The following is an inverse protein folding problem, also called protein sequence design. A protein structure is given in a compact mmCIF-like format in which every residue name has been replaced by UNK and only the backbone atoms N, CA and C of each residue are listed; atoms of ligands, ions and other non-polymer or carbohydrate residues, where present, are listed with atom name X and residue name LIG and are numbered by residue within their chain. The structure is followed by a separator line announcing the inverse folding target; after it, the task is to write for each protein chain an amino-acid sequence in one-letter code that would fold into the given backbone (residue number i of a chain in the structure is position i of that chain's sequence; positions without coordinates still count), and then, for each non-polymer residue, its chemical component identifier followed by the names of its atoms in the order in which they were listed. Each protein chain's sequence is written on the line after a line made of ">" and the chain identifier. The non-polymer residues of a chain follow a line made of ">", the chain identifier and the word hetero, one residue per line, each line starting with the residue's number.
data_IF_323509990601
#
_entry.id   IF_323509990601
#
_cell.length_a   1.000
_cell.length_b   1.000
_cell.length_c   1.000
_cell.angle_alpha   90.00
_cell.angle_beta   90.00
_cell.angle_gamma   90.00
#
_symmetry.space_group_name_H-M   'P 1'
#
loop_
_entity.id
_entity.type
_entity.pdbx_description
1 polymer ?
#
# COMPACT_ATOMS: atom_id res chain seq x y z
N UNK A 1 -13.72 -26.83 69.01
CA UNK A 1 -13.71 -27.50 67.53
C UNK A 1 -13.58 -25.98 66.44
N UNK A 2 -12.78 -26.03 65.72
CA UNK A 2 -12.42 -24.89 64.65
C UNK A 2 -12.77 -23.35 64.74
N UNK A 3 -11.72 -22.93 65.01
CA UNK A 3 -11.31 -21.91 64.81
C UNK A 3 -10.76 -21.52 63.47
N UNK A 4 -11.78 -20.98 62.24
CA UNK A 4 -10.65 -21.50 60.88
C UNK A 4 -11.51 -20.10 60.08
N UNK A 5 -11.73 -19.01 60.37
CA UNK A 5 -12.25 -17.69 59.89
C UNK A 5 -11.39 -16.50 59.51
N UNK A 6 -10.20 -16.57 59.18
CA UNK A 6 -9.69 -15.25 58.86
C UNK A 6 -8.06 -16.07 58.28
N UNK A 7 -8.00 -16.60 56.85
CA UNK A 7 -6.97 -16.43 56.29
C UNK A 7 -7.31 -16.52 54.59
N UNK A 8 -8.55 -16.15 54.12
CA UNK A 8 -9.15 -15.80 52.44
C UNK A 8 -8.73 -14.13 52.07
N UNK A 9 -8.38 -13.53 52.67
CA UNK A 9 -8.60 -11.67 52.37
C UNK A 9 -6.68 -11.44 51.98
N UNK A 10 -5.68 -11.81 51.50
CA UNK A 10 -4.61 -11.23 51.56
C UNK A 10 -3.82 -12.12 50.03
N UNK A 11 -4.97 -12.62 49.04
CA UNK A 11 -4.56 -13.13 47.66
C UNK A 11 -5.44 -12.29 46.68
N UNK A 12 -5.99 -11.08 47.19
CA UNK A 12 -6.32 -10.60 46.38
C UNK A 12 -5.55 -9.13 45.63
N UNK A 13 -4.36 -8.67 46.32
CA UNK A 13 -3.93 -7.84 46.26
C UNK A 13 -2.45 -7.75 45.00
N UNK A 14 -2.94 -8.61 43.70
CA UNK A 14 -2.18 -8.65 42.76
C UNK A 14 -2.45 -7.59 41.40
N UNK A 15 -3.10 -6.78 41.76
CA UNK A 15 -3.87 -6.22 40.18
C UNK A 15 -2.57 -5.52 39.43
N UNK A 16 -1.79 -5.63 38.37
CA UNK A 16 -1.77 -4.84 37.19
C UNK A 16 -0.30 -4.37 37.22
N UNK A 17 0.48 -5.37 36.68
CA UNK A 17 1.28 -4.60 35.15
C UNK A 17 1.22 -5.73 34.45
N UNK A 18 -0.09 -5.57 33.61
CA UNK A 18 -0.14 -6.08 32.48
C UNK A 18 0.85 -5.47 31.31
N UNK A 19 2.27 -5.93 31.31
CA UNK A 19 3.14 -5.93 30.66
C UNK A 19 2.45 -5.61 28.64
N UNK A 20 2.04 -4.07 28.72
CA UNK A 20 1.68 -3.95 27.36
C UNK A 20 3.41 -4.14 26.42
N UNK A 21 3.40 -5.77 26.29
CA UNK A 21 4.75 -5.67 25.21
C UNK A 21 4.37 -5.34 24.10
N UNK A 22 4.00 -4.23 23.51
CA UNK A 22 4.44 -3.07 22.10
C UNK A 22 5.30 -4.25 21.33
N UNK A 23 4.79 -5.40 20.67
CA UNK A 23 5.41 -5.63 19.88
C UNK A 23 6.19 -4.46 18.94
N UNK A 24 7.55 -4.06 18.76
CA UNK A 24 8.06 -2.91 17.52
C UNK A 24 7.97 -3.76 16.81
N UNK A 25 7.40 -3.72 16.10
CA UNK A 25 7.16 -3.99 13.95
C UNK A 25 8.38 -3.45 13.80
N UNK A 26 9.03 -4.70 13.68
CA UNK A 26 10.11 -4.63 12.53
C UNK A 26 9.92 -3.53 11.19
N UNK A 27 10.85 -2.60 10.61
CA UNK A 27 10.67 -2.02 10.00
C UNK A 27 10.62 -3.03 8.70
N UNK A 28 10.01 -3.09 7.64
CA UNK A 28 10.35 -4.01 6.21
C UNK A 28 11.50 -3.32 5.63
N UNK A 29 12.31 -4.46 5.34
CA UNK A 29 13.22 -4.47 4.34
C UNK A 29 12.51 -3.86 2.61
N UNK A 30 14.11 -2.83 2.38
CA UNK A 30 13.33 -2.02 1.56
C UNK A 30 13.05 -2.59 0.30
N UNK A 31 12.90 -3.87 -0.12
CA UNK A 31 12.39 -4.92 -1.15
C UNK A 31 11.26 -5.13 -1.00
N UNK A 32 10.71 -5.06 0.43
CA UNK A 32 9.56 -5.21 1.05
C UNK A 32 8.46 -4.65 1.53
N UNK A 33 8.75 -3.01 1.42
CA UNK A 33 8.60 -2.04 2.04
C UNK A 33 7.31 -1.83 0.43
N UNK A 34 6.14 -2.02 1.20
CA UNK A 34 4.45 -2.04 0.33
C UNK A 34 4.02 -3.12 -0.09
N UNK A 35 4.66 -4.41 -0.04
CA UNK A 35 4.33 -5.79 0.00
C UNK A 35 2.96 -6.02 0.71
N UNK A 36 2.38 -6.63 -0.01
CA UNK A 36 0.99 -7.28 0.54
C UNK A 36 0.79 -8.59 0.50
N UNK A 37 0.58 -9.36 1.61
CA UNK A 37 -0.27 -10.59 1.46
C UNK A 37 -1.19 -10.80 1.44
N UNK A 38 -1.58 -11.38 0.15
CA UNK A 38 -3.23 -11.74 -0.32
C UNK A 38 -3.49 -13.42 0.22
N UNK A 39 -4.65 -13.30 0.75
CA UNK A 39 -4.85 -14.61 1.47
C UNK A 39 -6.37 -15.11 2.11
N UNK A 40 -7.11 -14.18 1.20
CA UNK A 40 -8.54 -14.55 1.19
C UNK A 40 -8.83 -16.30 1.12
N UNK A 41 -8.38 -16.88 0.25
CA UNK A 41 -8.82 -18.43 0.09
C UNK A 41 -8.01 -19.37 0.03
N UNK A 42 -6.74 -18.59 0.03
CA UNK A 42 -5.56 -19.66 -0.88
C UNK A 42 -5.30 -20.61 0.13
N UNK A 43 -5.14 -20.00 1.53
CA UNK A 43 -4.79 -21.29 2.29
C UNK A 43 -6.18 -22.46 2.50
N UNK A 44 -7.18 -21.69 2.57
CA UNK A 44 -8.39 -22.83 2.40
C UNK A 44 -8.53 -24.17 1.29
N UNK A 45 -8.02 -23.35 0.11
CA UNK A 45 -7.22 -24.03 -1.02
C UNK A 45 -6.19 -24.93 -1.04
N UNK A 46 -5.59 -25.07 -0.07
CA UNK A 46 -3.88 -25.85 0.22
C UNK A 46 -2.68 -25.27 -0.47
N UNK A 47 -3.05 -23.57 -0.97
CA UNK A 47 -2.11 -22.75 -1.83
C UNK A 47 -1.56 -21.97 -0.68
N UNK A 48 -0.17 -21.80 -0.90
CA UNK A 48 0.24 -20.26 -0.35
C UNK A 48 -0.08 -19.18 -0.15
N UNK A 49 -0.34 -18.17 0.53
CA UNK A 49 -0.82 -16.71 0.22
C UNK A 49 0.05 -15.89 -1.20
N UNK A 50 -0.77 -15.35 -1.46
CA UNK A 50 0.10 -14.47 -2.66
C UNK A 50 0.57 -13.33 -2.30
N UNK A 51 1.96 -13.36 -2.75
CA UNK A 51 2.92 -12.14 -1.82
C UNK A 51 3.00 -11.15 -3.63
N UNK A 52 2.05 -10.09 -2.84
CA UNK A 52 2.03 -8.80 -4.01
C UNK A 52 2.77 -7.54 -3.75
N UNK A 53 4.14 -7.31 -3.99
CA UNK A 53 4.95 -6.64 -4.31
C UNK A 53 4.60 -5.13 -4.96
N UNK A 54 4.16 -3.90 -4.68
CA UNK A 54 4.00 -2.68 -5.50
C UNK A 54 4.79 -1.89 -6.05
N UNK A 55 6.69 -1.99 -6.53
CA UNK A 55 7.36 -1.77 -6.56
C UNK A 55 7.19 -2.42 -8.41
N UNK A 56 6.89 -3.45 -8.01
CA UNK A 56 7.28 -4.52 -9.59
C UNK A 56 6.18 -3.78 -10.21
N UNK A 57 5.11 -3.23 -10.49
CA UNK A 57 3.76 -2.72 -10.51
C UNK A 57 3.87 -1.18 -11.29
N UNK A 58 3.66 -0.52 -9.54
CA UNK A 58 4.36 0.52 -9.95
C UNK A 58 5.08 1.39 -10.29
N UNK A 59 6.42 0.92 -10.21
CA UNK A 59 7.45 1.41 -11.78
C UNK A 59 7.23 1.60 -13.23
N UNK A 60 5.89 1.10 -13.58
CA UNK A 60 4.75 1.24 -14.45
C UNK A 60 3.67 1.70 -15.15
N UNK A 61 2.52 1.04 -13.72
CA UNK A 61 1.29 1.85 -13.83
C UNK A 61 1.12 3.10 -12.49
N UNK A 62 0.08 3.99 -12.61
CA UNK A 62 0.00 4.78 -11.47
C UNK A 62 -1.48 3.91 -10.52
N UNK A 63 -1.39 4.14 -9.48
CA UNK A 63 -2.34 3.45 -8.21
C UNK A 63 -3.45 3.44 -8.79
N UNK A 64 -4.34 4.78 -9.82
CA UNK A 64 -6.00 4.56 -10.01
C UNK A 64 -5.95 2.77 -11.55
N UNK A 65 -4.94 2.81 -12.03
CA UNK A 65 -5.16 1.70 -12.52
C UNK A 65 -5.47 0.70 -11.98
N UNK A 66 -4.99 0.05 -10.79
CA UNK A 66 -5.40 -0.70 -10.17
C UNK A 66 -6.72 -0.74 -9.04
N UNK A 67 -6.65 0.53 -8.26
CA UNK A 67 -7.26 0.69 -7.60
C UNK A 67 -8.69 1.09 -7.14
N UNK A 68 -8.59 1.72 -8.83
CA UNK A 68 -10.04 2.02 -9.20
C UNK A 68 -10.33 1.67 -10.35
N UNK A 69 -9.48 1.40 -11.34
CA UNK A 69 -9.93 0.63 -12.86
C UNK A 69 -10.32 -0.49 -12.43
N UNK A 70 -9.70 -1.64 -11.72
CA UNK A 70 -9.39 -2.82 -11.77
C UNK A 70 -10.24 -3.23 -10.48
N UNK A 71 -10.36 -1.84 -9.55
CA UNK A 71 -11.14 -1.83 -8.31
C UNK A 71 -10.47 -2.88 -6.78
N UNK A 72 -9.47 -2.46 -6.74
CA UNK A 72 -8.64 -3.44 -5.54
C UNK A 72 -9.18 -2.13 -4.84
N UNK A 73 -8.92 -3.33 -3.74
CA UNK A 73 -9.14 -2.28 -2.38
C UNK A 73 -8.00 -2.19 -1.55
N UNK A 74 -8.06 -0.78 -0.92
CA UNK A 74 -6.75 0.05 -0.21
C UNK A 74 -6.04 -0.75 0.76
N UNK A 75 -6.99 -1.67 1.24
CA UNK A 75 -6.70 -2.84 2.39
C UNK A 75 -6.32 -4.12 2.12
N UNK A 76 -5.42 -4.69 3.05
CA UNK A 76 -5.08 -6.52 2.54
C UNK A 76 -6.24 -7.24 2.41
N UNK A 77 -6.55 -7.85 1.97
CA UNK A 77 -7.73 -9.10 1.58
C UNK A 77 -9.10 -8.24 1.73
N UNK A 78 -9.38 -7.07 1.55
CA UNK A 78 -10.46 -6.23 1.47
C UNK A 78 -11.24 -7.01 -0.19
N UNK A 79 -10.44 -6.84 -0.90
CA UNK A 79 -10.81 -7.13 -1.99
C UNK A 79 -10.71 -8.70 -2.34
N UNK A 80 -11.95 -9.87 -2.75
CA UNK A 80 -12.22 -10.94 -2.26
C UNK A 80 -11.73 -11.75 -3.55
N UNK A 81 -10.53 -12.08 -4.08
CA UNK A 81 -10.12 -12.46 -5.37
C UNK A 81 -10.72 -14.09 -5.10
N UNK A 82 -11.05 -14.75 -6.05
CA UNK A 82 -10.73 -16.29 -6.38
C UNK A 82 -9.96 -16.46 -7.84
N UNK A 83 -9.75 -17.50 -8.04
CA UNK A 83 -8.97 -18.06 -9.11
C UNK A 83 -9.67 -17.60 -10.69
N UNK A 84 -11.05 -18.05 -10.12
CA UNK A 84 -12.04 -18.32 -11.22
C UNK A 84 -12.27 -16.35 -11.72
N UNK A 85 -12.09 -16.01 -11.03
CA UNK A 85 -12.59 -14.57 -11.57
C UNK A 85 -11.33 -13.82 -11.75
N UNK A 86 -9.82 -14.05 -11.52
CA UNK A 86 -8.85 -14.66 -12.28
C UNK A 86 -8.86 -15.02 -14.18
N UNK A 87 -9.04 -15.92 -13.67
CA UNK A 87 -9.31 -16.66 -15.14
C UNK A 87 -10.62 -16.22 -15.95
N UNK A 88 -11.55 -14.76 -15.55
CA UNK A 88 -12.54 -14.25 -16.64
C UNK A 88 -11.86 -13.23 -16.94
N UNK A 89 -10.83 -12.59 -16.38
CA UNK A 89 -10.11 -11.29 -17.16
C UNK A 89 -10.62 -10.49 -15.75
N UNK A 90 -11.00 -10.16 -14.46
CA UNK A 90 -10.80 -9.61 -13.58
C UNK A 90 -9.60 -9.57 -12.65
N UNK A 91 -9.16 -8.57 -11.79
CA UNK A 91 -8.17 -8.49 -10.75
C UNK A 91 -7.00 -8.40 -11.55
N UNK A 92 -5.89 -9.88 -10.92
CA UNK A 92 -4.70 -10.07 -11.59
C UNK A 92 -5.06 -10.49 -13.05
N UNK A 93 -6.42 -11.21 -13.11
CA UNK A 93 -6.35 -11.42 -14.76
C UNK A 93 -7.20 -10.59 -15.75
N UNK A 94 -6.71 -9.06 -15.74
CA UNK A 94 -7.39 -8.26 -16.38
C UNK A 94 -5.86 -7.66 -16.75
N UNK A 95 -4.83 -7.99 -16.85
CA UNK A 95 -3.53 -7.48 -17.06
C UNK A 95 -2.67 -9.16 -17.70
N UNK A 96 -2.78 -10.56 -16.70
CA UNK A 96 -2.28 -11.53 -16.49
C UNK A 96 -3.45 -12.31 -16.92
N UNK A 97 -3.65 -11.96 -18.54
CA UNK A 97 -4.29 -12.98 -19.27
C UNK A 97 -3.70 -13.69 -20.25
N UNK A 98 -2.19 -13.76 -20.69
CA UNK A 98 -1.47 -14.38 -21.42
C UNK A 98 -1.89 -13.95 -22.80
N UNK A 99 -2.77 -12.75 -23.06
CA UNK A 99 -2.45 -12.07 -24.90
C UNK A 99 -2.27 -10.62 -24.50
N UNK A 100 -2.39 -9.98 -22.90
CA UNK A 100 -1.95 -8.75 -22.68
C UNK A 100 -0.39 -8.53 -22.61
N UNK A 101 0.35 -7.26 -23.63
CA UNK A 101 1.55 -7.33 -24.21
C UNK A 101 1.87 -6.09 -23.54
N UNK A 102 2.97 -5.73 -22.54
CA UNK A 102 4.05 -4.51 -22.47
C UNK A 102 4.97 -4.50 -22.59
N UNK A 103 5.28 -3.28 -23.04
CA UNK A 103 6.83 -3.28 -24.07
C UNK A 103 7.03 -3.97 -24.83
N UNK A 104 6.52 -4.49 -25.52
CA UNK A 104 6.67 -6.03 -26.24
C UNK A 104 6.52 -7.44 -25.79
N UNK A 105 6.65 -7.17 -24.52
CA UNK A 105 7.01 -8.47 -23.31
C UNK A 105 5.82 -8.87 -23.05
N UNK A 106 4.77 -10.11 -23.70
CA UNK A 106 4.23 -10.65 -23.03
C UNK A 106 3.80 -10.83 -21.83
N UNK A 107 2.98 -10.85 -21.28
CA UNK A 107 2.65 -10.81 -19.78
C UNK A 107 2.31 -11.77 -19.47
N UNK A 108 2.49 -12.61 -18.65
CA UNK A 108 2.10 -14.31 -18.03
C UNK A 108 0.64 -14.49 -17.74
N UNK A 109 -0.18 -15.55 -18.02
CA UNK A 109 -1.73 -15.76 -17.69
C UNK A 109 -1.68 -15.60 -16.00
N UNK A 110 -2.43 -15.47 -15.15
CA UNK A 110 -2.84 -15.51 -13.14
C UNK A 110 -2.98 -16.86 -13.18
N UNK A 111 -4.01 -17.32 -13.62
CA UNK A 111 -4.78 -18.76 -13.26
C UNK A 111 -4.85 -19.96 -14.47
N UNK A 112 -4.93 -20.90 -14.19
CA UNK A 112 -5.01 -22.04 -15.18
C UNK A 112 -6.84 -22.37 -15.22
N UNK A 113 -7.46 -22.39 -16.08
CA UNK A 113 -8.73 -23.14 -15.75
C UNK A 113 -8.64 -24.93 -15.19
N UNK A 114 -7.61 -24.99 -15.63
CA UNK A 114 -7.46 -26.35 -14.94
C UNK A 114 -6.27 -26.81 -14.39
N UNK A 115 -5.20 -27.42 -13.72
CA UNK A 115 -4.32 -27.15 -13.12
C UNK A 115 -3.62 -28.72 -13.77
N UNK A 116 -2.55 -28.40 -14.25
CA UNK A 116 -1.67 -29.51 -14.70
C UNK A 116 -0.24 -29.23 -14.07
N UNK A 117 0.91 -29.67 -13.95
CA UNK A 117 2.10 -29.69 -13.19
C UNK A 117 2.88 -28.92 -13.88
N UNK A 118 2.70 -28.41 -15.49
CA UNK A 118 3.34 -27.54 -15.77
C UNK A 118 2.96 -25.62 -15.52
N UNK A 119 1.68 -25.84 -14.45
CA UNK A 119 1.19 -24.44 -14.12
C UNK A 119 2.21 -24.06 -13.01
N UNK A 120 2.82 -25.15 -11.95
CA UNK A 120 3.11 -24.92 -10.97
C UNK A 120 4.26 -23.67 -11.10
N UNK A 121 4.83 -23.62 -12.03
CA UNK A 121 5.93 -22.62 -12.21
C UNK A 121 5.49 -20.95 -12.24
N UNK A 122 4.25 -21.30 -12.84
CA UNK A 122 3.80 -19.94 -12.95
C UNK A 122 2.68 -19.64 -11.26
N UNK A 123 2.40 -20.33 -10.98
CA UNK A 123 1.42 -19.99 -9.72
C UNK A 123 2.32 -20.17 -8.83
N UNK A 124 4.09 -20.30 -8.55
CA UNK A 124 5.04 -19.73 -7.43
C UNK A 124 5.09 -18.27 -7.87
N UNK A 125 5.00 -17.74 -8.53
CA UNK A 125 5.60 -16.19 -9.12
C UNK A 125 4.66 -15.26 -8.12
N UNK A 126 3.22 -15.89 -7.82
CA UNK A 126 2.25 -15.51 -7.08
C UNK A 126 2.54 -15.90 -5.44
N UNK A 127 1.75 -17.03 -5.73
CA UNK A 127 1.75 -17.98 -4.55
C UNK A 127 3.37 -18.62 -4.10
N UNK A 128 3.57 -17.49 -3.33
CA UNK A 128 5.00 -17.84 -2.69
C UNK A 128 5.06 -18.36 -1.55
N UNK A 129 5.87 -19.16 -0.99
CA UNK A 129 5.96 -19.98 0.02
C UNK A 129 7.28 -19.47 0.87
N UNK A 130 8.44 -18.90 0.40
CA UNK A 130 9.65 -18.24 0.54
C UNK A 130 9.76 -16.95 -0.25
N UNK A 131 10.76 -16.30 0.85
CA UNK A 131 11.46 -15.15 -0.55
C UNK A 131 11.92 -15.25 -1.72
N UNK A 132 11.86 -14.33 -2.62
CA UNK A 132 12.61 -14.94 -4.33
C UNK A 132 13.66 -14.13 -4.26
N UNK A 133 14.76 -14.84 -3.98
CA UNK A 133 16.16 -13.97 -3.89
C UNK A 133 16.61 -13.08 -5.33
N UNK A 134 15.74 -13.98 -6.86
CA UNK A 134 16.10 -13.07 -7.77
C UNK A 134 15.05 -11.81 -7.76
N UNK A 135 14.06 -11.37 -6.95
CA UNK A 135 13.25 -10.71 -7.16
C UNK A 135 13.54 -9.83 -6.21
N UNK A 136 14.64 -9.88 -4.72
CA UNK A 136 15.08 -9.00 -4.17
C UNK A 136 16.64 -8.53 -5.17
N UNK A 137 16.92 -9.31 -5.61
CA UNK A 137 18.05 -8.70 -6.40
C UNK A 137 18.07 -8.03 -7.50
N UNK A 138 16.71 -7.98 -8.21
CA UNK A 138 15.89 -7.18 -9.12
C UNK A 138 15.48 -5.83 -8.97
N UNK A 139 15.30 -5.95 -7.45
CA UNK A 139 14.76 -4.64 -6.69
C UNK A 139 16.30 -3.57 -6.80
N UNK A 140 17.38 -4.50 -5.91
CA UNK A 140 18.42 -3.80 -5.90
C UNK A 140 19.12 -2.73 -7.40
N UNK A 141 18.97 -3.29 -8.15
CA UNK A 141 19.30 -3.43 -9.49
C UNK A 141 18.26 -2.66 -10.18
N UNK A 142 16.99 -2.09 -9.78
CA UNK A 142 16.37 -1.05 -10.47
C UNK A 142 16.40 0.18 -9.49
N UNK A 143 16.92 0.02 -8.07
CA UNK A 143 17.10 1.05 -6.87
C UNK A 143 17.94 1.69 -7.35
N UNK A 144 19.56 1.42 -8.04
CA UNK A 144 20.70 1.68 -8.65
C UNK A 144 20.77 3.08 -9.51
N UNK A 145 19.55 2.59 -10.56
CA UNK A 145 18.88 3.61 -11.76
C UNK A 145 18.09 4.99 -11.17
N UNK A 146 17.64 4.86 -9.65
CA UNK A 146 16.40 5.40 -9.47
C UNK A 146 17.08 6.81 -8.27
N UNK A 147 16.64 7.77 -8.26
CA UNK A 147 16.62 8.92 -7.24
C UNK A 147 16.66 8.28 -6.17
N UNK A 148 17.75 8.54 -4.99
CA UNK A 148 17.56 8.18 -3.83
C UNK A 148 16.90 8.34 -2.44
N UNK A 149 16.50 7.90 -1.58
CA UNK A 149 15.76 8.69 -0.07
C UNK A 149 16.27 7.90 0.60
N UNK A 150 15.91 8.66 1.75
CA UNK A 150 16.53 8.26 3.17
C UNK A 150 15.14 6.93 3.71
N UNK A 151 14.03 7.73 3.47
CA UNK A 151 13.01 6.83 4.37
C UNK A 151 12.69 5.88 3.15
N UNK A 152 11.81 4.57 3.82
CA UNK A 152 10.60 4.21 3.33
C UNK A 152 11.53 2.75 1.92
N UNK A 153 11.49 2.53 0.97
CA UNK A 153 12.07 1.45 0.46
C UNK A 153 13.32 1.88 -0.21
N UNK A 154 14.17 3.49 -0.41
CA UNK A 154 15.16 3.85 -0.62
C UNK A 154 14.90 4.84 -1.97
N UNK A 155 13.82 4.67 -2.66
CA UNK A 155 13.37 5.41 -3.96
C UNK A 155 12.62 6.87 -3.69
N UNK A 156 13.25 7.61 -4.45
CA UNK A 156 12.48 9.11 -4.17
C UNK A 156 11.59 8.76 -5.82
N UNK A 157 10.26 8.59 -5.23
CA UNK A 157 9.67 8.23 -6.48
C UNK A 157 9.28 9.17 -7.27
N UNK A 158 8.76 10.72 -6.34
CA UNK A 158 8.15 11.60 -7.19
C UNK A 158 9.18 12.08 -7.79
N UNK A 159 10.73 12.19 -7.31
CA UNK A 159 11.85 12.91 -8.41
C UNK A 159 12.08 11.43 -9.25
N UNK A 160 11.68 10.53 -9.62
CA UNK A 160 12.06 9.56 -10.41
C UNK A 160 10.81 10.06 -11.21
N UNK A 161 10.09 10.06 -11.24
CA UNK A 161 8.55 10.76 -12.32
C UNK A 161 8.22 11.64 -12.65
N UNK A 162 8.94 13.22 -12.07
CA UNK A 162 8.85 14.43 -12.27
C UNK A 162 10.57 14.53 -13.15
N UNK A 163 11.44 13.76 -12.93
CA UNK A 163 12.65 13.50 -13.70
C UNK A 163 12.66 12.37 -15.29
N UNK A 164 11.45 11.87 -15.55
CA UNK A 164 11.17 11.13 -16.78
C UNK A 164 12.01 9.70 -16.68
N UNK A 165 12.49 9.36 -14.80
CA UNK A 165 13.04 7.84 -15.22
C UNK A 165 11.74 6.77 -15.15
N UNK A 166 10.56 7.15 -14.59
CA UNK A 166 9.21 6.31 -14.58
C UNK A 166 8.95 7.24 -15.92
N UNK A 167 8.05 6.12 -16.62
CA UNK A 167 6.90 6.66 -17.82
C UNK A 167 5.80 5.54 -17.25
N UNK A 168 4.64 6.16 -16.37
CA UNK A 168 3.61 5.47 -16.07
C UNK A 168 2.75 5.24 -16.71
N UNK A 169 1.87 4.46 -16.89
CA UNK A 169 0.98 3.86 -17.38
C UNK A 169 -0.53 4.36 -16.99
N UNK A 170 -1.44 5.19 -17.21
CA UNK A 170 -2.98 5.74 -16.28
C UNK A 170 -3.95 5.39 -16.81
N UNK A 171 -3.85 4.26 -18.18
CA UNK A 171 -5.03 4.02 -18.92
C UNK A 171 -4.54 2.72 -19.17
N UNK A 172 -5.56 1.50 -18.92
CA UNK A 172 -5.34 0.03 -19.66
C UNK A 172 -6.59 -0.41 -20.89
N UNK A 173 -6.44 -0.38 -22.33
CA UNK A 173 -7.61 -0.63 -22.71
C UNK A 173 -8.34 -1.99 -22.51
N UNK A 174 -9.73 -1.55 -22.62
CA UNK A 174 -10.37 -2.36 -21.80
C UNK A 174 -10.95 -2.86 -20.65
N UNK A 175 -9.84 -1.55 -19.73
CA UNK A 175 -10.08 -2.19 -18.16
C UNK A 175 -10.44 -0.78 -17.80
N UNK A 176 -9.48 0.24 -18.55
CA UNK A 176 -10.06 2.07 -17.57
C UNK A 176 -11.07 3.01 -18.07
N UNK A 177 -11.75 2.89 -17.50
CA UNK A 177 -12.64 4.00 -18.03
C UNK A 177 -12.24 5.37 -18.11
N UNK A 178 -12.81 6.38 -18.64
CA UNK A 178 -12.62 7.60 -19.14
C UNK A 178 -12.60 8.54 -17.78
N UNK A 179 -11.44 8.71 -17.54
CA UNK A 179 -10.76 10.13 -16.24
C UNK A 179 -11.82 10.88 -15.86
N UNK A 180 -12.46 11.71 -14.75
CA UNK A 180 -13.08 12.80 -14.48
C UNK A 180 -12.00 13.95 -15.05
N UNK A 181 -12.94 14.81 -15.89
CA UNK A 181 -12.25 16.07 -16.58
C UNK A 181 -12.08 17.05 -15.17
N UNK A 182 -11.91 16.49 -13.87
CA UNK A 182 -11.64 17.72 -12.83
C UNK A 182 -10.52 18.43 -12.97
N UNK A 183 -10.84 20.01 -12.49
CA UNK A 183 -9.53 20.84 -12.15
C UNK A 183 -9.05 20.49 -11.01
N UNK A 184 -7.44 20.05 -11.21
CA UNK A 184 -6.80 20.11 -10.33
C UNK A 184 -6.26 21.47 -9.53
N UNK A 185 -6.87 21.21 -8.31
CA UNK A 185 -6.62 22.55 -7.48
C UNK A 185 -5.46 23.20 -7.06
N UNK A 186 -4.79 23.97 -7.17
CA UNK A 186 -3.14 24.31 -6.83
C UNK A 186 -3.02 24.14 -5.49
N UNK A 187 -1.84 24.18 -4.86
CA UNK A 187 -1.05 23.79 -3.70
C UNK A 187 -1.79 24.72 -2.63
N UNK A 188 -2.02 23.75 -1.72
CA UNK A 188 -2.69 24.85 -0.14
C UNK A 188 -1.71 24.39 1.01
N UNK A 189 -1.82 25.47 1.88
CA UNK A 189 -1.54 25.11 3.38
C UNK A 189 -2.39 24.55 4.18
N UNK A 190 -2.20 23.50 5.16
CA UNK A 190 -3.31 23.40 6.12
C UNK A 190 -2.69 23.99 7.45
N UNK A 191 -3.48 24.54 8.17
CA UNK A 191 -2.89 25.01 9.37
C UNK A 191 -2.76 23.99 10.10
N UNK A 192 -1.66 23.94 11.37
CA UNK A 192 -1.68 22.77 12.32
C UNK A 192 -2.59 23.42 13.58
N UNK A 193 -2.96 23.27 14.28
CA UNK A 193 -3.45 23.38 15.64
C UNK A 193 -2.38 23.18 16.68
N UNK A 194 -1.54 22.18 16.73
CA UNK A 194 -0.85 22.18 17.35
C UNK A 194 0.60 23.60 17.70
N UNK A 195 0.89 24.42 18.30
CA UNK A 195 1.67 25.11 18.93
C UNK A 195 2.62 24.86 18.34
N UNK A 196 3.76 25.68 17.62
CA UNK A 196 5.13 25.56 17.34
C UNK A 196 5.03 24.46 16.21
N UNK A 197 4.18 23.73 16.29
CA UNK A 197 4.20 22.84 14.45
C UNK A 197 4.04 23.39 13.18
N UNK A 198 4.63 23.43 12.34
CA UNK A 198 4.61 23.96 10.75
C UNK A 198 3.56 23.42 10.18
N UNK A 199 2.69 24.48 9.13
CA UNK A 199 1.82 24.29 8.93
C UNK A 199 2.14 22.78 7.62
N UNK A 200 1.47 22.25 7.17
CA UNK A 200 1.34 20.97 5.97
C UNK A 200 1.06 22.06 4.70
N UNK A 201 1.93 21.55 3.85
CA UNK A 201 1.59 21.97 2.32
C UNK A 201 1.12 20.65 1.60
N UNK A 202 0.16 21.06 1.44
CA UNK A 202 -0.54 19.66 0.35
C UNK A 202 -0.75 19.96 -1.05
N UNK A 203 -0.52 19.15 -2.08
CA UNK A 203 -0.12 19.54 -3.92
C UNK A 203 -0.74 18.59 -4.15
N UNK A 204 -2.27 18.69 -4.87
CA UNK A 204 -3.02 17.99 -5.89
C UNK A 204 -2.19 17.53 -7.17
N UNK A 205 -1.42 17.97 -7.26
CA UNK A 205 -0.55 18.07 -8.64
C UNK A 205 0.21 16.56 -8.45
N UNK A 206 0.86 16.87 -7.19
CA UNK A 206 2.09 15.43 -7.38
C UNK A 206 1.27 14.22 -7.12
N UNK A 207 0.30 14.37 -6.44
CA UNK A 207 -0.42 13.67 -6.08
C UNK A 207 -1.10 12.62 -7.19
N UNK A 208 -2.04 13.49 -7.80
CA UNK A 208 -2.87 13.20 -8.85
C UNK A 208 -2.05 12.64 -10.68
N UNK A 209 -0.57 12.84 -10.56
CA UNK A 209 -0.24 11.70 -11.42
C UNK A 209 -0.39 10.52 -11.04
N UNK A 210 0.34 10.36 -9.34
CA UNK A 210 -0.17 8.93 -9.31
C UNK A 210 -1.46 8.08 -8.94
N UNK A 211 -2.62 9.39 -8.99
CA UNK A 211 -3.89 8.87 -8.85
C UNK A 211 -5.04 9.30 -9.12
N UNK A 212 -6.25 8.81 -9.11
CA UNK A 212 -7.20 9.37 -9.90
C UNK A 212 -7.89 10.59 -8.57
N UNK A 213 -8.85 10.97 -8.88
CA UNK A 213 -9.46 11.50 -7.63
C UNK A 213 -10.62 11.05 -7.06
N UNK A 214 -10.86 9.81 -7.96
CA UNK A 214 -11.62 8.80 -6.99
C UNK A 214 -10.90 8.00 -5.83
N UNK A 215 -9.31 8.19 -6.08
CA UNK A 215 -8.78 7.40 -4.52
C UNK A 215 -9.01 7.78 -3.45
N UNK A 216 -9.09 9.17 -3.37
CA UNK A 216 -8.92 10.16 -2.48
C UNK A 216 -10.41 10.59 -1.76
N UNK A 217 -11.49 10.90 -2.89
CA UNK A 217 -12.79 11.26 -2.37
C UNK A 217 -13.88 10.12 -3.48
N UNK A 218 -14.53 10.13 -2.56
CA UNK A 218 -15.25 10.71 -1.22
C UNK A 218 -14.51 9.94 -0.02
N UNK A 219 -14.04 9.00 -0.53
CA UNK A 219 -13.92 7.73 0.87
C UNK A 219 -12.82 8.26 1.93
N UNK A 220 -11.53 8.60 1.55
CA UNK A 220 -10.31 9.50 2.57
C UNK A 220 -10.61 10.48 3.07
N UNK A 221 -11.06 11.44 1.86
CA UNK A 221 -11.35 12.80 2.29
C UNK A 221 -12.68 12.91 1.68
N UNK A 222 -14.13 13.38 2.68
CA UNK A 222 -15.05 14.19 2.40
C UNK A 222 -15.23 15.03 1.84
N UNK A 223 -16.01 14.81 0.97
CA UNK A 223 -16.20 16.27 -0.31
C UNK A 223 -14.72 17.14 -1.10
N UNK A 224 -14.79 17.80 -1.30
CA UNK A 224 -14.03 18.74 -2.34
C UNK A 224 -13.26 20.13 -1.93
N UNK A 225 -14.29 20.55 -0.97
CA UNK A 225 -13.85 21.80 -0.18
C UNK A 225 -13.04 21.23 0.75
N UNK A 226 -11.38 22.43 1.31
CA UNK A 226 -11.11 22.71 1.44
C UNK A 226 -11.23 22.87 3.19
N UNK A 227 -10.68 21.62 4.22
CA UNK A 227 -10.85 21.52 5.62
C UNK A 227 -12.07 20.78 5.76
N UNK A 228 -12.51 20.48 5.10
CA UNK A 228 -14.14 19.85 5.19
C UNK A 228 -13.84 18.53 6.22
N UNK A 229 -12.91 17.85 6.08
CA UNK A 229 -12.25 16.66 7.00
C UNK A 229 -11.45 17.28 7.94
N UNK A 230 -11.20 17.21 8.90
CA UNK A 230 -10.91 17.06 10.11
C UNK A 230 -10.02 15.52 10.64
N UNK A 231 -8.53 15.74 11.35
CA UNK A 231 -7.82 14.62 11.27
C UNK A 231 -6.63 15.00 12.31
N UNK A 232 -6.03 14.33 12.74
CA UNK A 232 -5.02 14.16 13.74
C UNK A 232 -3.25 13.50 13.00
N UNK A 233 -2.63 13.16 13.40
CA UNK A 233 -1.30 12.33 12.91
C UNK A 233 -1.52 11.20 14.09
N UNK A 234 -2.31 11.15 14.79
CA UNK A 234 -2.56 9.86 15.53
C UNK A 234 -3.47 8.73 14.15
N UNK A 235 -4.52 9.22 14.03
CA UNK A 235 -5.29 8.92 13.05
C UNK A 235 -4.39 8.58 11.77
N UNK A 236 -3.69 8.96 11.26
CA UNK A 236 -2.64 9.30 10.02
C UNK A 236 -1.27 7.72 10.84
N UNK A 237 -1.17 7.76 11.85
CA UNK A 237 -1.01 6.79 12.24
C UNK A 237 -1.33 5.06 11.93
N UNK A 238 -2.55 5.36 12.67
CA UNK A 238 -3.25 4.16 12.51
C UNK A 238 -4.20 3.69 10.94
N UNK A 239 -3.51 4.88 10.26
CA UNK A 239 -3.63 4.21 8.95
C UNK A 239 -4.53 4.63 7.94
N UNK A 240 -4.91 6.15 8.51
CA UNK A 240 -6.17 6.66 7.95
C UNK A 240 -6.04 8.29 7.12
N UNK A 241 -6.63 8.74 6.48
CA UNK A 241 -6.22 9.86 5.83
C UNK A 241 -5.01 9.84 4.70
N UNK A 242 -4.15 10.39 5.41
CA UNK A 242 -2.71 10.38 4.47
C UNK A 242 -1.94 9.14 4.47
N UNK A 243 -2.50 8.41 5.65
CA UNK A 243 -1.59 7.05 6.63
C UNK A 243 -2.46 6.17 5.14
N UNK A 244 -3.76 6.21 4.60
CA UNK A 244 -3.60 5.26 3.92
C UNK A 244 -2.48 5.11 3.10
N UNK A 245 -2.27 5.61 2.41
CA UNK A 245 -0.41 4.86 1.68
C UNK A 245 0.74 5.46 2.21
N UNK A 246 0.73 6.56 2.91
CA UNK A 246 2.01 6.90 3.59
C UNK A 246 2.20 6.11 4.49
N UNK A 247 3.45 5.40 5.03
CA UNK A 247 4.56 4.13 5.91
C UNK A 247 3.55 2.95 4.87
N UNK A 248 3.48 3.27 4.59
CA UNK A 248 2.35 1.66 3.91
C UNK A 248 3.10 1.36 2.57
N UNK A 249 3.06 2.49 1.03
CA UNK A 249 3.61 2.71 -0.45
C UNK A 249 3.64 3.91 -0.61
N UNK A 250 3.62 4.68 -0.11
CA UNK A 250 3.72 6.19 0.05
C UNK A 250 5.61 5.90 1.25
N UNK A 251 6.18 7.45 0.88
CA UNK A 251 7.35 7.75 2.17
C UNK A 251 6.30 7.68 3.79
N UNK A 252 7.24 7.24 4.59
CA UNK A 252 7.19 6.90 5.98
C UNK A 252 6.87 8.44 6.15
N UNK A 253 5.44 8.78 7.63
CA UNK A 253 5.16 9.72 7.84
C UNK A 253 6.02 10.12 9.04
N UNK A 254 7.39 10.03 9.17
CA UNK A 254 8.20 10.29 10.11
C UNK A 254 9.28 11.32 9.14
N UNK A 255 9.29 11.20 8.24
CA UNK A 255 9.66 11.95 7.12
C UNK A 255 9.22 13.99 7.52
N UNK A 256 9.16 13.90 9.15
CA UNK A 256 8.30 15.55 8.95
C UNK A 256 8.40 16.44 7.62
N UNK A 257 9.44 16.44 7.09
CA UNK A 257 9.79 17.64 6.20
C UNK A 257 9.23 17.73 5.22
N UNK A 258 8.89 16.50 5.12
CA UNK A 258 7.68 16.53 3.46
C UNK A 258 6.47 16.44 3.50
N UNK A 259 6.00 17.10 4.87
CA UNK A 259 4.76 17.26 4.58
C UNK A 259 4.46 18.88 5.22
N UNK A 260 5.33 19.20 6.55
CA UNK A 260 5.74 20.19 6.94
C UNK A 260 6.44 21.09 6.54
N UNK A 261 5.93 23.14 6.50
CA UNK A 261 6.63 23.72 5.58
C UNK A 261 7.98 24.26 6.13
N UNK A 262 7.96 23.91 7.32
CA UNK A 262 9.45 24.15 8.31
C UNK A 262 9.60 22.94 8.78
N UNK A 263 11.23 22.78 9.42
CA UNK A 263 11.86 21.95 10.30
C UNK A 263 10.49 21.18 11.80
N UNK A 264 10.16 20.58 11.54
CA UNK A 264 9.70 20.03 13.10
C UNK A 264 10.50 20.29 13.88
N UNK A 265 10.62 21.21 15.05
CA UNK A 265 12.24 20.80 15.65
C UNK A 265 12.04 19.53 16.83
N UNK A 266 13.67 19.27 16.76
CA UNK A 266 14.10 18.38 17.80
C UNK A 266 13.90 18.26 19.05
#
# INVERSE_FOLDING_TARGET
>A
MKRIMLVCLILLGGSGVLWAAGTKKKKPLPHEFGSVTISNYSQQAGMPPVLFDHWLHRKNYTCRVCHVDIGFGMTANSTKIRAADNGKGYFCGACHNGSTTFRKVKIFESCAATYTRDDYKRCVKCHAVEKDPAREEAFYRFLEKMPRETFGNGINWEKAEEGGSLKLVDNVDGVSFKKSSMKVEGNFALKSKVEGMPDIIFSHAKHTVWNGCELCHPDIFVGIKKGATKYTMIELFNGQYCGVCHDKVAFPQTDCKRCHAKPVGG
#
